data_IF_803395899239
#
_entry.id   IF_803395899239
#
_cell.length_a   1.000
_cell.length_b   1.000
_cell.length_c   1.000
_cell.angle_alpha   90.00
_cell.angle_beta   90.00
_cell.angle_gamma   90.00
#
_symmetry.space_group_name_H-M   'P 1'
#
loop_
_entity.id
_entity.type
_entity.pdbx_description
1 polymer ?
#
# COMPACT_ATOMS: atom_id res chain seq x y z
N UNK A 1 9.06 -16.69 25.31
CA UNK A 1 9.10 -16.61 25.36
C UNK A 1 8.98 -16.77 25.36
N UNK A 2 8.95 -16.22 25.59
CA UNK A 2 9.27 -16.29 24.88
C UNK A 2 9.11 -16.00 25.30
N UNK A 3 9.24 -15.78 25.73
CA UNK A 3 9.66 -15.22 25.05
C UNK A 3 9.55 -15.02 25.24
N UNK A 4 9.80 -14.73 25.17
CA UNK A 4 10.01 -14.38 24.93
C UNK A 4 10.27 -14.14 24.62
N UNK A 5 10.31 -14.06 24.86
CA UNK A 5 10.72 -14.24 23.96
C UNK A 5 10.39 -13.69 24.05
N UNK A 6 9.92 -13.34 24.29
CA UNK A 6 9.97 -13.13 24.36
C UNK A 6 9.90 -12.40 24.46
N UNK A 7 9.50 -11.89 24.53
CA UNK A 7 9.47 -11.64 24.80
C UNK A 7 10.24 -10.38 25.08
N UNK A 8 10.65 -10.32 25.12
CA UNK A 8 11.23 -9.66 24.80
C UNK A 8 11.65 -9.31 23.08
N UNK A 9 12.30 -9.59 23.37
CA UNK A 9 12.84 -8.79 22.52
C UNK A 9 12.23 -7.49 21.68
N UNK A 10 11.65 -7.04 22.17
CA UNK A 10 10.73 -5.74 22.19
C UNK A 10 11.03 -4.93 20.92
N UNK A 11 11.87 -4.78 20.73
CA UNK A 11 12.44 -3.78 19.28
C UNK A 11 12.17 -4.89 18.12
N UNK A 12 12.54 -6.25 18.24
CA UNK A 12 12.66 -7.32 17.28
C UNK A 12 11.07 -7.73 17.05
N UNK A 13 9.94 -7.59 17.81
CA UNK A 13 8.79 -7.81 18.26
C UNK A 13 7.47 -6.86 17.57
N UNK A 14 8.30 -5.71 17.48
CA UNK A 14 7.67 -4.47 17.09
C UNK A 14 8.05 -3.85 15.51
N UNK A 15 7.78 -5.23 14.78
CA UNK A 15 7.89 -4.82 13.42
C UNK A 15 6.41 -4.75 12.64
N UNK A 16 6.87 -3.90 11.21
CA UNK A 16 5.83 -3.44 10.67
C UNK A 16 5.02 -3.98 10.36
N UNK A 17 3.76 -4.21 10.30
CA UNK A 17 2.69 -5.41 10.38
C UNK A 17 1.87 -4.94 9.52
N UNK A 18 1.67 -5.90 8.24
CA UNK A 18 1.09 -5.91 7.28
C UNK A 18 -0.15 -6.67 6.88
N UNK A 19 -1.46 -6.08 7.17
CA UNK A 19 -3.07 -6.91 7.09
C UNK A 19 -3.48 -6.60 5.56
N UNK A 20 -4.06 -7.63 4.98
CA UNK A 20 -4.58 -8.07 3.88
C UNK A 20 -5.93 -8.17 4.15
N UNK A 21 -6.44 -7.83 3.51
CA UNK A 21 -8.14 -7.67 2.97
C UNK A 21 -8.72 -8.15 1.75
N UNK A 22 -9.06 -9.01 0.90
CA UNK A 22 -9.13 -9.13 -0.42
C UNK A 22 -10.23 -9.91 -0.79
N UNK A 23 -11.09 -9.03 -2.02
CA UNK A 23 -12.40 -10.22 -2.39
C UNK A 23 -11.66 -11.11 -3.21
N UNK A 24 -12.42 -12.34 -3.42
CA UNK A 24 -11.74 -13.05 -4.43
C UNK A 24 -11.56 -12.96 -5.99
N UNK A 25 -10.62 -12.25 -6.16
CA UNK A 25 -10.58 -11.47 -7.60
C UNK A 25 -9.79 -12.33 -8.18
N UNK A 26 -10.16 -12.24 -9.22
CA UNK A 26 -8.83 -12.73 -10.72
C UNK A 26 -8.36 -11.44 -11.43
N UNK A 27 -6.51 -11.19 -11.34
CA UNK A 27 -6.46 -10.24 -12.31
C UNK A 27 -5.24 -10.11 -13.15
N UNK A 28 -5.04 -9.98 -14.26
CA UNK A 28 -4.22 -10.21 -15.60
C UNK A 28 -2.62 -10.15 -14.88
N UNK A 29 -2.17 -10.83 -15.20
CA UNK A 29 -0.58 -10.35 -14.90
C UNK A 29 -0.05 -9.23 -15.02
N UNK A 30 -0.67 -8.67 -16.23
CA UNK A 30 -0.37 -7.35 -16.86
C UNK A 30 -0.52 -6.34 -16.04
N UNK A 31 -1.86 -6.64 -14.70
CA UNK A 31 -2.13 -6.06 -13.68
C UNK A 31 -1.30 -6.05 -12.18
N UNK A 32 -1.30 -7.30 -12.42
CA UNK A 32 -0.68 -7.97 -11.19
C UNK A 32 1.02 -7.63 -10.55
N UNK A 33 1.82 -7.33 -11.74
CA UNK A 33 2.90 -7.09 -11.57
C UNK A 33 3.10 -5.65 -11.42
N UNK A 34 2.44 -4.58 -11.93
CA UNK A 34 2.87 -3.33 -11.16
C UNK A 34 1.97 -3.35 -10.08
N UNK A 35 1.01 -3.68 -9.85
CA UNK A 35 0.33 -3.37 -8.21
C UNK A 35 1.65 -4.28 -7.41
N UNK A 36 2.19 -5.55 -7.44
CA UNK A 36 3.01 -5.63 -6.98
C UNK A 36 4.37 -4.60 -6.21
N UNK A 37 4.75 -4.12 -7.37
CA UNK A 37 5.13 -3.14 -7.15
C UNK A 37 5.29 -1.43 -6.15
N UNK A 38 3.87 -1.74 -6.64
CA UNK A 38 3.30 -0.28 -5.94
C UNK A 38 2.86 -0.69 -4.25
N UNK A 39 2.03 -1.68 -4.01
CA UNK A 39 2.48 -2.37 -2.57
C UNK A 39 3.61 -1.79 -2.17
N UNK A 40 5.04 -2.74 -2.83
CA UNK A 40 6.15 -2.51 -2.35
C UNK A 40 6.68 -1.54 -2.01
N UNK A 41 6.80 -0.22 -2.65
CA UNK A 41 7.00 0.81 -2.96
C UNK A 41 6.46 1.64 -1.70
N UNK A 42 4.88 1.66 -1.54
CA UNK A 42 4.12 2.59 -0.52
C UNK A 42 4.53 1.74 0.81
N UNK A 43 4.62 0.59 1.06
CA UNK A 43 5.08 -0.32 2.42
C UNK A 43 6.60 0.19 2.98
N UNK A 44 7.12 0.32 2.09
CA UNK A 44 8.85 0.60 2.54
C UNK A 44 8.57 2.25 2.72
N UNK A 45 7.92 3.00 1.88
CA UNK A 45 7.79 4.59 2.24
C UNK A 45 7.45 4.51 3.75
N UNK A 46 6.03 3.67 3.83
CA UNK A 46 5.35 3.54 5.23
C UNK A 46 6.52 3.45 6.28
N UNK A 47 7.06 2.01 5.98
CA UNK A 47 8.18 1.92 6.81
C UNK A 47 9.09 2.77 7.14
N UNK A 48 9.72 3.48 6.38
CA UNK A 48 10.79 4.68 6.57
C UNK A 48 10.41 5.70 7.43
N UNK A 49 8.61 5.99 7.33
CA UNK A 49 8.20 7.15 7.69
C UNK A 49 7.46 6.82 9.02
N UNK A 50 7.14 5.50 9.63
CA UNK A 50 6.67 4.76 10.88
C UNK A 50 7.17 3.48 10.97
N UNK A 51 8.40 3.29 11.32
CA UNK A 51 8.55 1.60 11.10
C UNK A 51 8.72 1.01 12.24
N UNK A 52 7.74 1.43 13.10
CA UNK A 52 6.58 0.65 14.58
C UNK A 52 5.07 0.52 13.48
N UNK A 53 4.77 0.94 12.78
CA UNK A 53 3.32 1.10 12.43
C UNK A 53 3.12 -0.23 12.14
N UNK A 54 2.09 -0.18 11.15
CA UNK A 54 1.44 -1.40 10.16
C UNK A 54 0.78 -0.36 8.55
N UNK A 55 0.55 -1.43 7.93
CA UNK A 55 -0.16 -1.01 6.42
C UNK A 55 -1.60 -2.14 6.58
N UNK A 56 -2.60 -1.38 6.31
CA UNK A 56 -3.44 -2.19 5.81
C UNK A 56 -4.21 -1.94 4.73
N UNK A 57 -4.42 -3.40 3.91
CA UNK A 57 -4.09 -3.52 2.18
C UNK A 57 -5.41 -3.95 1.74
N UNK A 58 -6.42 -2.74 1.22
CA UNK A 58 -7.70 -3.73 0.74
C UNK A 58 -7.74 -4.39 -0.33
N UNK A 59 -8.48 -5.11 -1.13
CA UNK A 59 -8.88 -4.92 -2.39
C UNK A 59 -10.27 -5.28 -2.63
N UNK A 60 -11.45 -4.58 -3.08
CA UNK A 60 -12.70 -4.10 -2.91
C UNK A 60 -13.44 -4.49 -4.30
N UNK A 61 -13.92 -5.29 -4.69
CA UNK A 61 -14.87 -5.28 -6.00
C UNK A 61 -15.55 -4.38 -6.45
N UNK A 62 -16.02 -3.19 -6.89
CA UNK A 62 -16.65 -2.32 -6.88
C UNK A 62 -18.13 -2.70 -7.45
N UNK A 63 -18.68 -1.95 -8.11
CA UNK A 63 -20.48 -2.64 -8.24
C UNK A 63 -20.49 -3.68 -9.30
N UNK A 64 -21.19 -4.57 -8.86
CA UNK A 64 -21.25 -5.72 -9.62
C UNK A 64 -20.96 -5.69 -11.09
N UNK A 65 -20.32 -6.51 -12.01
CA UNK A 65 -20.31 -6.32 -13.31
C UNK A 65 -19.26 -5.30 -13.84
N UNK A 66 -18.96 -4.71 -13.17
CA UNK A 66 -17.78 -3.23 -13.76
C UNK A 66 -16.55 -3.86 -13.98
N UNK A 67 -16.31 -4.93 -13.55
CA UNK A 67 -14.70 -5.61 -14.17
C UNK A 67 -13.71 -4.39 -13.35
N UNK A 68 -14.23 -4.00 -12.25
CA UNK A 68 -13.46 -3.35 -11.51
C UNK A 68 -13.20 -3.54 -9.69
N UNK A 69 -11.93 -3.03 -9.57
CA UNK A 69 -11.92 -3.15 -8.31
C UNK A 69 -11.04 -1.80 -7.66
N UNK A 70 -11.09 -1.39 -6.33
CA UNK A 70 -10.58 -0.89 -5.68
C UNK A 70 -9.59 -1.15 -5.07
N UNK A 71 -8.06 -1.01 -5.28
CA UNK A 71 -6.88 -1.23 -3.94
C UNK A 71 -6.37 -0.12 -3.52
N UNK A 72 -6.90 -0.51 -1.98
CA UNK A 72 -6.97 1.18 -0.93
C UNK A 72 -5.53 0.25 -0.12
N UNK A 73 -4.71 1.52 0.52
CA UNK A 73 -3.61 1.57 1.38
C UNK A 73 -3.47 2.34 2.39
N UNK A 74 -3.34 1.58 3.56
CA UNK A 74 -3.71 2.92 4.65
C UNK A 74 -2.53 2.55 6.27
N UNK A 75 -1.64 3.55 6.36
CA UNK A 75 -0.92 3.43 6.80
C UNK A 75 -0.66 5.15 7.71
N UNK A 76 -0.54 4.82 9.12
CA UNK A 76 0.13 6.22 9.87
C UNK A 76 1.16 6.42 8.84
N UNK A 77 2.03 5.87 8.72
CA UNK A 77 3.38 6.65 7.64
C UNK A 77 3.11 7.48 6.67
N UNK A 78 1.55 7.23 6.28
CA UNK A 78 1.25 7.75 4.77
C UNK A 78 0.43 9.11 5.17
N UNK A 79 0.29 9.69 6.59
CA UNK A 79 -0.47 10.96 6.22
C UNK A 79 0.69 11.86 6.25
N UNK A 80 0.37 12.96 5.39
CA UNK A 80 0.97 13.68 4.91
C UNK A 80 2.04 14.88 5.88
N UNK A 81 2.90 14.80 5.99
CA UNK A 81 3.86 15.48 6.46
C UNK A 81 5.30 16.09 6.19
N UNK A 82 5.90 16.86 6.20
CA UNK A 82 7.29 17.51 5.32
C UNK A 82 8.09 16.16 5.25
N UNK A 83 8.01 15.32 6.38
CA UNK A 83 9.48 14.19 5.50
C UNK A 83 8.96 13.32 4.89
N UNK A 84 7.34 13.10 4.40
CA UNK A 84 6.38 12.23 3.49
C UNK A 84 6.80 12.93 2.29
N UNK A 85 6.57 14.63 2.15
CA UNK A 85 7.28 15.18 1.02
C UNK A 85 8.56 15.02 0.40
N UNK A 86 8.98 15.17 1.70
CA UNK A 86 10.98 15.28 0.93
C UNK A 86 11.10 13.61 -0.13
N UNK A 87 10.61 12.66 0.85
CA UNK A 87 11.07 11.41 -0.10
C UNK A 87 10.19 11.33 -1.22
N UNK A 88 8.38 12.15 -1.40
CA UNK A 88 8.13 12.00 -2.78
C UNK A 88 8.68 13.16 -4.29
N UNK A 89 9.38 13.75 -3.50
CA UNK A 89 10.04 14.77 -4.41
C UNK A 89 11.49 14.18 -4.71
N UNK A 90 11.96 12.99 -3.99
CA UNK A 90 13.13 12.59 -4.33
C UNK A 90 12.86 11.32 -5.16
N UNK A 91 12.49 10.06 -4.94
CA UNK A 91 12.60 8.96 -5.54
C UNK A 91 10.78 7.98 -5.95
N UNK A 92 10.63 8.36 -4.72
CA UNK A 92 9.52 7.79 -4.81
C UNK A 92 7.84 8.35 -5.56
N UNK A 93 8.13 9.34 -5.61
CA UNK A 93 6.87 10.42 -6.48
C UNK A 93 7.07 9.73 -8.19
N UNK A 94 8.09 9.68 -8.43
CA UNK A 94 8.35 9.02 -9.91
C UNK A 94 7.85 8.03 -9.92
N UNK A 95 8.26 7.01 -9.00
CA UNK A 95 7.87 5.47 -9.03
C UNK A 95 6.38 5.42 -9.32
N UNK A 96 5.99 6.00 -7.91
CA UNK A 96 4.47 5.88 -7.89
C UNK A 96 3.77 6.38 -9.06
N UNK A 97 4.03 7.72 -9.80
CA UNK A 97 3.66 8.34 -10.95
C UNK A 97 3.86 7.34 -12.18
N UNK A 98 4.76 6.64 -12.37
CA UNK A 98 5.11 5.69 -13.57
C UNK A 98 3.90 4.39 -13.36
N UNK A 99 3.92 3.62 -11.77
CA UNK A 99 3.40 2.88 -11.47
C UNK A 99 1.81 3.36 -12.29
N UNK A 100 1.47 4.43 -12.04
CA UNK A 100 -0.20 4.52 -11.96
C UNK A 100 -0.16 4.98 -13.65
N UNK A 101 0.37 5.43 -14.06
CA UNK A 101 1.06 5.28 -15.94
C UNK A 101 0.71 3.80 -16.54
N UNK A 102 1.98 3.03 -15.32
CA UNK A 102 1.30 1.68 -15.80
C UNK A 102 -0.08 0.78 -16.28
N UNK A 103 -0.57 1.30 -14.58
CA UNK A 103 -2.12 0.73 -14.51
C UNK A 103 -3.03 1.73 -14.88
N UNK A 104 -2.68 2.96 -15.74
CA UNK A 104 -3.71 3.33 -16.43
C UNK A 104 -4.96 3.56 -15.41
N UNK A 105 -4.50 4.82 -14.19
CA UNK A 105 -5.24 4.63 -13.68
C UNK A 105 -4.68 5.75 -12.57
N UNK A 106 -5.44 6.91 -11.95
CA UNK A 106 -4.86 7.97 -11.33
C UNK A 106 -4.83 6.92 -9.62
N UNK A 107 -3.71 6.92 -9.03
CA UNK A 107 -3.55 6.74 -7.52
C UNK A 107 -3.73 8.12 -6.90
N UNK A 108 -4.89 7.74 -6.32
CA UNK A 108 -5.26 8.92 -5.15
C UNK A 108 -4.54 8.88 -3.73
N UNK A 109 -4.11 9.88 -3.51
CA UNK A 109 -3.42 9.51 -1.64
C UNK A 109 -4.58 10.91 -1.17
N UNK A 110 -5.07 10.35 -0.09
CA UNK A 110 -6.03 10.92 0.97
C UNK A 110 -4.99 11.41 2.10
N UNK A 111 -4.10 12.80 1.87
CA UNK A 111 -3.28 12.92 3.32
C UNK A 111 -3.24 12.95 4.56
N UNK A 112 -4.85 13.14 4.92
CA UNK A 112 -5.34 13.39 6.35
C UNK A 112 -5.76 11.95 6.37
N UNK A 113 -5.91 10.63 6.34
CA UNK A 113 -6.50 9.81 6.40
C UNK A 113 -5.20 8.56 6.17
N UNK A 114 -3.86 9.09 5.61
CA UNK A 114 -2.92 8.52 5.39
C UNK A 114 -3.05 6.99 4.60
N UNK A 115 -3.91 7.51 3.16
CA UNK A 115 -4.37 6.18 2.62
C UNK A 115 -3.90 6.81 0.97
N UNK A 116 -3.58 5.56 0.43
CA UNK A 116 -3.14 5.73 -1.36
C UNK A 116 -4.78 4.83 -1.60
N UNK A 117 -5.06 5.13 -3.13
CA UNK A 117 -6.28 3.95 -3.52
C UNK A 117 -5.97 4.28 -5.03
N UNK A 118 -5.95 3.12 -5.74
CA UNK A 118 -6.08 3.00 -6.93
C UNK A 118 -7.06 2.13 -7.62
N UNK A 119 -7.66 2.36 -8.75
CA UNK A 119 -9.09 1.22 -9.27
C UNK A 119 -7.90 0.66 -10.49
N UNK A 120 -8.65 -0.84 -9.99
CA UNK A 120 -7.85 -2.06 -11.12
C UNK A 120 -8.89 -2.63 -12.02
N UNK A 121 -8.18 -3.09 -12.89
CA UNK A 121 -9.34 -3.58 -13.57
C UNK A 121 -9.22 -5.62 -13.49
N UNK A 122 -9.68 -6.12 -13.16
CA UNK A 122 -9.95 -7.77 -12.89
C UNK A 122 -10.61 -8.24 -14.19
N UNK A 123 -10.53 -9.73 -14.00
CA UNK A 123 -10.95 -10.46 -15.06
C UNK A 123 -12.26 -11.03 -14.85
N UNK A 124 -13.75 -10.73 -15.92
CA UNK A 124 -14.58 -11.48 -15.59
C UNK A 124 -14.80 -12.60 -15.05
#
# INVERSE_FOLDING_TARGET
MSASLRGTAPAAARRFAIQIESDNLNISQDVAVPIAFLITELVELAMMLAPQGSMHIAVQEDAEGTNRAQLIMRSRGLVESEAMSAYLNDRYGRVLTGLSRQLRAPLVHDGEAGSYAIAITVLP
#
